data_IF_623799788075
#
_entry.id   IF_623799788075
#
_cell.length_a   1.000
_cell.length_b   1.000
_cell.length_c   1.000
_cell.angle_alpha   90.00
_cell.angle_beta   90.00
_cell.angle_gamma   90.00
#
_symmetry.space_group_name_H-M   'P 1'
#
loop_
_entity.id
_entity.type
_entity.pdbx_description
1 polymer ?
#
# COMPACT_ATOMS: atom_id res chain seq x y z
N UNK A 1 -36.41 -32.91 -4.45
CA UNK A 1 -36.19 -31.05 -3.54
C UNK A 1 -34.85 -31.14 -2.63
N UNK A 2 -33.88 -30.55 -3.30
CA UNK A 2 -32.62 -30.13 -2.74
C UNK A 2 -33.24 -28.70 -1.30
N UNK A 3 -32.59 -29.29 -0.10
CA UNK A 3 -32.97 -28.08 0.94
C UNK A 3 -32.15 -26.97 0.63
N UNK A 4 -32.67 -25.93 1.21
CA UNK A 4 -32.03 -24.11 0.62
C UNK A 4 -31.63 -24.20 1.07
N UNK A 5 -30.40 -25.52 2.63
CA UNK A 5 -28.81 -25.05 2.89
C UNK A 5 -27.48 -25.61 1.96
N UNK A 6 -28.16 -26.00 1.07
CA UNK A 6 -26.76 -26.22 -0.31
C UNK A 6 -26.82 -25.39 -0.96
N UNK A 7 -27.50 -24.21 -1.40
CA UNK A 7 -27.45 -23.25 -2.23
C UNK A 7 -26.69 -22.46 -2.27
N UNK A 8 -26.19 -21.97 -0.42
CA UNK A 8 -25.44 -20.94 -0.26
C UNK A 8 -23.92 -21.45 -0.10
N UNK A 9 -23.77 -22.82 0.14
CA UNK A 9 -21.96 -23.28 0.51
C UNK A 9 -21.50 -23.22 -0.93
N UNK A 10 -22.00 -22.78 -2.21
CA UNK A 10 -21.03 -22.64 -3.41
C UNK A 10 -20.61 -21.53 -3.66
N UNK A 11 -21.08 -19.94 -3.25
CA UNK A 11 -20.53 -19.10 -3.64
C UNK A 11 -19.06 -17.94 -2.67
N UNK A 12 -19.18 -18.88 -1.84
CA UNK A 12 -18.14 -18.36 -0.98
C UNK A 12 -16.61 -19.43 -1.04
N UNK A 13 -16.24 -18.57 -2.59
CA UNK A 13 -14.73 -18.29 -3.06
C UNK A 13 -14.53 -17.66 -4.10
N UNK A 14 -15.20 -16.24 -4.09
CA UNK A 14 -14.36 -15.37 -4.97
C UNK A 14 -13.11 -14.25 -4.21
N UNK A 15 -12.33 -15.54 -4.47
CA UNK A 15 -10.37 -14.76 -4.41
C UNK A 15 -10.35 -13.68 -4.92
N UNK A 16 -11.66 -12.40 -5.05
CA UNK A 16 -11.46 -10.91 -5.81
C UNK A 16 -10.10 -10.65 -5.30
N UNK A 17 -8.93 -10.86 -5.89
CA UNK A 17 -7.53 -10.07 -5.89
C UNK A 17 -8.72 -9.04 -6.01
N UNK A 18 -8.26 -7.96 -5.54
CA UNK A 18 -8.65 -6.29 -5.18
C UNK A 18 -7.41 -5.48 -5.80
N UNK A 19 -8.23 -4.94 -7.54
CA UNK A 19 -7.56 -4.45 -8.43
C UNK A 19 -6.86 -3.40 -7.96
N UNK A 20 -7.01 -2.71 -6.69
CA UNK A 20 -5.66 -1.63 -6.20
C UNK A 20 -4.88 -2.08 -5.77
N UNK A 21 -5.22 -3.35 -5.09
CA UNK A 21 -3.82 -4.61 -4.29
C UNK A 21 -3.06 -4.95 -5.62
N UNK A 22 -3.82 -5.01 -6.58
CA UNK A 22 -3.13 -6.16 -7.92
C UNK A 22 -1.99 -4.45 -8.47
N UNK A 23 -3.00 -3.50 -8.84
CA UNK A 23 -2.06 -2.33 -9.31
C UNK A 23 -0.93 -1.86 -8.49
N UNK A 24 -1.27 -2.07 -7.25
CA UNK A 24 0.01 -1.57 -6.14
C UNK A 24 1.06 -2.55 -6.30
N UNK A 25 1.07 -3.91 -6.41
CA UNK A 25 1.90 -5.06 -6.31
C UNK A 25 2.35 -4.59 -7.92
N UNK A 26 2.24 -4.56 -8.64
CA UNK A 26 3.04 -4.24 -9.97
C UNK A 26 3.71 -3.19 -9.97
N UNK A 27 3.09 -2.13 -9.60
CA UNK A 27 3.95 -0.64 -9.18
C UNK A 27 5.02 -0.58 -8.76
N UNK A 28 5.02 -1.46 -6.98
CA UNK A 28 5.54 -1.74 -6.30
C UNK A 28 6.70 -2.79 -6.49
N UNK A 29 6.57 -3.46 -7.38
CA UNK A 29 7.56 -5.18 -8.21
C UNK A 29 8.41 -4.17 -8.77
N UNK A 30 7.99 -2.54 -10.27
CA UNK A 30 8.55 -2.52 -11.23
C UNK A 30 9.63 -2.03 -10.78
N UNK A 31 9.11 -0.51 -9.32
CA UNK A 31 9.93 0.61 -9.25
C UNK A 31 11.34 0.08 -8.85
N UNK A 32 11.18 -1.12 -7.78
CA UNK A 32 12.69 -1.44 -7.08
C UNK A 32 13.40 -2.33 -8.55
N UNK A 33 12.73 -3.13 -9.46
CA UNK A 33 13.35 -3.38 -10.69
C UNK A 33 14.53 -3.11 -11.45
N UNK A 34 12.98 -1.76 -11.89
CA UNK A 34 14.05 -0.14 -12.26
C UNK A 34 15.39 -0.15 -11.88
N UNK A 35 15.25 -0.35 -10.72
CA UNK A 35 16.30 0.47 -9.60
C UNK A 35 17.35 -0.40 -9.55
N UNK A 36 17.38 -1.72 -9.35
CA UNK A 36 18.38 -2.52 -9.63
C UNK A 36 19.15 -2.61 -10.71
N UNK A 37 17.81 -2.31 -12.14
CA UNK A 37 18.36 -2.40 -13.16
C UNK A 37 19.19 -1.60 -13.74
N UNK A 38 18.80 0.13 -13.51
CA UNK A 38 19.49 1.42 -13.45
C UNK A 38 21.00 1.62 -12.91
N UNK A 39 20.64 0.47 -11.35
CA UNK A 39 21.96 0.58 -10.57
C UNK A 39 23.03 -0.05 -11.34
N UNK A 40 22.63 -1.65 -12.31
CA UNK A 40 24.02 -2.55 -12.65
C UNK A 40 24.28 -1.87 -13.68
N UNK A 41 23.66 -0.65 -14.51
CA UNK A 41 23.98 -0.63 -15.96
C UNK A 41 25.36 0.70 -15.86
N UNK A 42 24.78 1.58 -14.41
CA UNK A 42 25.75 2.63 -14.20
C UNK A 42 26.87 2.65 -13.13
N UNK A 43 26.56 1.22 -12.08
CA UNK A 43 27.67 1.02 -10.94
C UNK A 43 28.46 0.06 -11.72
N UNK A 44 29.92 0.69 -12.13
CA UNK A 44 30.91 -0.91 -11.65
C UNK A 44 30.97 -1.78 -10.99
N UNK A 45 30.82 -3.41 -11.18
CA UNK A 45 30.88 -4.24 -10.06
C UNK A 45 29.42 -4.44 -9.43
N UNK A 46 28.70 -3.60 -9.62
CA UNK A 46 26.98 -4.20 -9.01
C UNK A 46 26.05 -5.01 -10.61
N UNK A 47 26.15 -6.17 -10.28
CA UNK A 47 25.37 -7.10 -11.20
C UNK A 47 23.71 -7.13 -11.18
N UNK A 48 22.97 -7.25 -12.07
CA UNK A 48 22.06 -7.80 -11.52
C UNK A 48 21.42 -8.71 -11.83
N UNK A 49 20.43 -9.94 -11.02
CA UNK A 49 20.53 -11.47 -10.77
C UNK A 49 19.36 -11.70 -10.14
N UNK A 50 19.44 -12.98 -9.87
CA UNK A 50 18.17 -13.95 -9.20
C UNK A 50 18.07 -13.18 -7.48
N UNK A 51 18.96 -12.72 -6.65
CA UNK A 51 18.58 -11.76 -5.65
C UNK A 51 18.20 -10.52 -5.97
N UNK A 52 18.59 -9.43 -6.80
CA UNK A 52 17.54 -8.36 -6.74
C UNK A 52 16.79 -8.60 -7.44
N UNK A 53 15.85 -9.88 -8.16
CA UNK A 53 14.75 -9.82 -8.62
C UNK A 53 14.06 -10.38 -7.51
N UNK A 54 14.64 -11.63 -7.12
CA UNK A 54 13.79 -11.61 -5.49
C UNK A 54 13.28 -10.77 -4.60
N UNK A 55 14.16 -10.03 -4.46
CA UNK A 55 13.96 -8.92 -3.48
C UNK A 55 13.00 -8.26 -3.53
N UNK A 56 13.21 -7.95 -4.89
CA UNK A 56 11.85 -6.79 -5.73
C UNK A 56 10.63 -7.51 -5.45
N UNK A 57 10.46 -8.51 -5.46
CA UNK A 57 9.24 -9.64 -5.37
C UNK A 57 9.37 -8.90 -4.07
N UNK A 58 9.86 -9.49 -3.13
CA UNK A 58 9.39 -10.05 -1.67
C UNK A 58 9.21 -8.64 -0.86
N UNK A 59 9.82 -7.37 -1.25
CA UNK A 59 9.50 -6.48 -1.43
C UNK A 59 8.22 -5.35 -1.86
N UNK A 60 7.67 -5.52 -2.74
CA UNK A 60 6.52 -5.30 -3.45
C UNK A 60 5.20 -5.98 -2.90
N UNK A 61 5.40 -7.43 -2.36
CA UNK A 61 4.28 -8.30 -1.60
C UNK A 61 4.36 -7.71 -0.69
N UNK A 62 5.33 -7.31 0.69
CA UNK A 62 5.61 -7.04 1.84
C UNK A 62 4.72 -5.66 1.89
N UNK A 63 5.44 -4.18 0.98
CA UNK A 63 4.75 -2.80 0.93
C UNK A 63 3.51 -2.86 0.06
N UNK A 64 2.55 -3.63 -0.24
CA UNK A 64 1.43 -3.80 -0.85
C UNK A 64 0.49 -4.11 0.22
N UNK A 65 0.78 -5.20 1.30
CA UNK A 65 0.56 -6.11 2.20
C UNK A 65 0.17 -4.79 3.09
N UNK A 66 1.68 -3.93 3.56
CA UNK A 66 1.42 -3.37 4.30
C UNK A 66 -0.06 -2.03 4.21
N UNK A 67 0.08 -1.23 2.88
CA UNK A 67 -0.39 -0.52 2.60
C UNK A 67 -2.11 -0.72 2.79
N UNK A 68 -2.69 -2.37 2.26
CA UNK A 68 -3.52 -2.38 2.40
C UNK A 68 -4.06 -2.92 3.71
N UNK A 69 -3.48 -3.07 4.49
CA UNK A 69 -2.99 -3.40 5.83
C UNK A 69 -3.88 -1.97 6.72
N UNK A 70 -2.74 -1.03 6.25
CA UNK A 70 -2.93 0.57 6.86
C UNK A 70 -4.23 1.04 6.54
N UNK A 71 -4.57 1.13 5.05
CA UNK A 71 -6.09 1.85 4.66
C UNK A 71 -7.16 1.45 5.42
N UNK A 72 -7.21 0.05 6.10
CA UNK A 72 -7.93 -0.35 6.96
C UNK A 72 -8.23 0.30 8.53
N UNK A 73 -6.49 1.14 8.86
CA UNK A 73 -6.57 1.59 10.20
C UNK A 73 -7.31 3.19 9.71
N UNK A 74 -6.63 3.67 8.62
CA UNK A 74 -7.16 5.03 7.87
C UNK A 74 -8.45 5.04 7.92
N UNK A 75 -9.51 4.16 7.02
CA UNK A 75 -10.91 4.35 6.94
C UNK A 75 -11.54 4.26 8.04
N UNK A 76 -10.83 3.52 9.64
CA UNK A 76 -11.44 3.58 10.92
C UNK A 76 -10.76 5.17 11.66
N UNK A 77 -9.71 4.93 11.28
CA UNK A 77 -9.23 6.78 11.89
C UNK A 77 -7.65 6.97 11.00
N UNK A 78 -9.00 8.20 10.64
CA UNK A 78 -7.66 8.41 9.03
C UNK A 78 -6.48 9.29 9.94
N UNK A 79 -6.50 10.15 11.05
CA UNK A 79 -5.05 10.36 11.37
C UNK A 79 -4.05 9.38 12.02
N UNK A 80 -4.43 8.31 12.68
CA UNK A 80 -3.69 7.72 13.03
C UNK A 80 -2.97 6.66 12.06
N UNK A 81 -3.66 6.58 11.29
CA UNK A 81 -3.40 5.67 9.63
C UNK A 81 -2.57 6.07 9.34
N UNK A 82 -2.88 7.52 8.84
CA UNK A 82 -1.95 8.59 8.16
C UNK A 82 -0.56 8.70 8.75
N UNK A 83 -0.16 8.89 9.97
CA UNK A 83 0.69 9.00 10.99
C UNK A 83 1.71 7.68 10.96
N UNK A 84 1.10 6.63 10.92
CA UNK A 84 1.69 5.19 10.84
C UNK A 84 1.95 4.66 9.56
N UNK A 85 1.60 5.08 8.25
CA UNK A 85 2.01 5.39 7.08
C UNK A 85 3.06 6.35 6.92
N UNK A 86 3.09 7.37 7.34
CA UNK A 86 4.43 8.38 7.27
C UNK A 86 5.41 7.71 8.11
N UNK A 87 5.20 7.59 9.45
CA UNK A 87 6.54 6.57 10.28
C UNK A 87 7.14 5.36 9.24
N UNK A 88 6.55 4.55 8.74
CA UNK A 88 7.38 3.43 8.32
C UNK A 88 7.09 4.11 6.80
N UNK A 89 7.37 5.00 5.74
CA UNK A 89 7.87 5.64 4.51
C UNK A 89 8.91 5.90 5.08
N UNK A 90 9.33 7.22 6.16
CA UNK A 90 10.67 7.52 7.01
C UNK A 90 11.52 6.84 7.33
N UNK A 91 10.83 5.35 8.13
CA UNK A 91 12.03 4.27 8.03
C UNK A 91 12.47 3.53 7.08
N UNK A 92 11.50 3.40 5.53
CA UNK A 92 11.85 2.66 4.39
C UNK A 92 13.19 3.66 3.64
N UNK A 93 12.70 4.77 3.66
CA UNK A 93 13.55 5.18 3.21
C UNK A 93 15.07 5.91 3.81
N UNK A 94 14.78 5.89 5.21
CA UNK A 94 15.63 6.01 5.64
C UNK A 94 16.92 4.31 5.54
N UNK A 95 16.06 3.48 6.06
CA UNK A 95 17.05 1.93 5.70
C UNK A 95 17.05 1.69 4.14
N UNK A 96 16.95 2.85 3.38
CA UNK A 96 17.25 2.47 1.81
C UNK A 96 18.83 3.54 1.52
N UNK A 97 18.47 5.01 2.30
CA UNK A 97 19.65 5.84 2.19
C UNK A 97 21.37 5.69 3.05
N UNK A 98 20.61 4.43 3.89
CA UNK A 98 21.53 3.66 4.57
C UNK A 98 22.19 2.64 3.83
N UNK A 99 21.86 1.87 3.23
CA UNK A 99 22.35 0.67 2.48
C UNK A 99 22.83 1.35 0.72
N UNK A 100 22.15 2.48 0.42
CA UNK A 100 22.40 2.59 -1.01
C UNK A 100 22.52 4.37 -1.11
N UNK A 101 23.65 4.65 -1.82
CA UNK A 101 23.85 6.09 -1.60
C UNK A 101 23.86 7.23 -3.37
N UNK A 102 23.20 8.19 -3.77
CA UNK A 102 23.37 8.87 -4.78
C UNK A 102 22.02 9.04 -5.70
N UNK A 103 22.18 9.76 -6.45
CA UNK A 103 20.94 10.33 -7.33
C UNK A 103 20.25 9.38 -7.45
N UNK A 104 20.36 7.77 -8.23
CA UNK A 104 19.44 7.16 -8.42
C UNK A 104 18.51 6.84 -7.66
N UNK A 105 19.46 6.97 -5.97
CA UNK A 105 18.97 6.26 -4.91
C UNK A 105 17.69 7.53 -4.29
N UNK A 106 17.85 9.06 -4.81
CA UNK A 106 17.08 9.97 -4.54
C UNK A 106 15.70 9.99 -5.72
N UNK A 107 16.39 9.47 -6.91
CA UNK A 107 15.17 9.73 -8.01
C UNK A 107 13.91 8.69 -7.05
N UNK A 108 14.47 7.35 -6.57
CA UNK A 108 13.63 6.21 -6.44
C UNK A 108 12.72 6.62 -5.53
N UNK A 109 13.41 6.95 -4.40
CA UNK A 109 13.10 7.16 -3.00
C UNK A 109 11.80 8.67 -3.03
N UNK A 110 12.18 9.30 -4.12
CA UNK A 110 11.02 10.39 -4.27
C UNK A 110 9.66 9.90 -5.23
N UNK A 111 9.78 8.77 -6.27
CA UNK A 111 8.99 8.45 -6.93
C UNK A 111 8.13 7.17 -5.73
N UNK A 112 8.80 6.52 -5.39
CA UNK A 112 8.08 5.95 -4.27
C UNK A 112 7.47 6.59 -2.89
N UNK A 113 7.44 7.71 -2.54
CA UNK A 113 7.40 8.72 -1.66
C UNK A 113 6.02 9.11 -2.42
N UNK A 114 6.08 9.75 -3.89
CA UNK A 114 4.82 10.30 -4.25
C UNK A 114 3.86 9.37 -4.31
N UNK A 115 3.87 8.09 -4.70
CA UNK A 115 2.63 6.83 -4.61
C UNK A 115 2.46 6.69 -3.80
N UNK A 116 3.29 6.69 -2.41
CA UNK A 116 2.42 6.27 -1.11
C UNK A 116 1.67 6.97 -0.44
N UNK A 117 2.57 8.84 -0.64
CA UNK A 117 2.07 9.72 -0.17
C UNK A 117 0.51 9.99 -0.73
N UNK A 118 0.54 9.71 -2.31
CA UNK A 118 -0.61 10.05 -2.85
C UNK A 118 -1.66 8.49 -2.88
N UNK A 119 -1.39 7.45 -2.36
CA UNK A 119 -2.22 6.48 -1.68
C UNK A 119 -3.07 6.38 -0.16
N UNK A 120 -1.98 7.03 0.84
CA UNK A 120 -2.53 7.91 2.24
C UNK A 120 -3.60 8.70 2.07
N UNK A 121 -2.77 9.30 1.33
CA UNK A 121 -4.13 11.21 1.10
C UNK A 121 -5.25 10.38 0.61
N UNK A 122 -5.59 9.97 -0.46
CA UNK A 122 -6.68 9.43 -1.03
C UNK A 122 -7.40 8.54 -0.04
N UNK A 123 -7.15 7.78 0.81
CA UNK A 123 -7.59 7.07 1.62
C UNK A 123 -8.10 7.64 3.20
N UNK A 124 -6.84 9.00 3.65
CA UNK A 124 -7.77 9.89 4.34
C UNK A 124 -8.50 10.93 4.24
N UNK A 125 -9.03 11.10 2.74
CA UNK A 125 -10.28 12.07 2.64
C UNK A 125 -11.18 11.18 2.68
N UNK A 126 -10.92 9.59 2.03
CA UNK A 126 -12.21 8.93 2.35
C UNK A 126 -12.82 8.18 3.67
N UNK A 127 -11.41 8.11 4.43
CA UNK A 127 -11.72 7.82 6.02
C UNK A 127 -12.26 9.26 6.45
N UNK A 128 -11.91 10.53 5.91
CA UNK A 128 -12.84 11.78 6.69
C UNK A 128 -14.26 11.89 6.80
N UNK A 129 -14.50 11.29 5.23
CA UNK A 129 -15.90 11.45 4.36
C UNK A 129 -16.61 10.70 5.63
N UNK A 130 -16.38 9.03 5.82
CA UNK A 130 -17.07 8.60 6.07
C UNK A 130 -17.58 8.67 7.53
N UNK A 131 -16.42 9.03 8.50
CA UNK A 131 -16.81 9.51 10.06
C UNK A 131 -17.78 10.59 9.70
N UNK A 132 -17.61 11.78 8.94
CA UNK A 132 -18.82 12.68 8.94
C UNK A 132 -20.24 12.23 8.66
N UNK A 133 -20.41 11.17 7.67
CA UNK A 133 -21.82 10.78 7.41
C UNK A 133 -22.34 9.94 9.01
N UNK A 134 -20.90 9.19 9.55
CA UNK A 134 -21.54 8.17 10.74
C UNK A 134 -22.08 9.53 12.05
N UNK A 135 -21.25 10.83 11.83
CA UNK A 135 -21.49 12.05 12.91
C UNK A 135 -22.98 12.56 12.52
N UNK A 136 -23.09 12.76 11.24
CA UNK A 136 -24.85 13.09 10.70
C UNK A 136 -25.74 12.63 11.10
N UNK A 137 -25.56 10.85 10.48
CA UNK A 137 -26.40 10.13 11.05
C UNK A 137 -27.06 10.05 12.74
N UNK A 138 -25.91 10.44 13.24
CA UNK A 138 -26.27 9.88 14.76
C UNK A 138 -27.60 11.02 15.27
N UNK A 139 -27.19 12.62 14.73
CA UNK A 139 -27.90 13.66 15.72
C UNK A 139 -29.45 13.78 14.72
N UNK A 140 -29.93 12.95 13.62
CA UNK A 140 -30.46 12.56 12.77
C UNK A 140 -31.32 11.76 13.94
N UNK A 141 -30.94 10.98 14.49
CA UNK A 141 -31.47 9.53 15.23
C UNK A 141 -31.88 10.16 16.58
N UNK A 142 -31.15 10.92 17.46
CA UNK A 142 -31.29 11.42 18.59
C UNK A 142 -33.08 11.90 18.39
N UNK A 143 -34.05 11.97 18.83
CA UNK A 143 -35.21 12.83 19.20
C UNK A 143 -35.10 13.72 20.03
N UNK A 144 -35.84 15.10 19.53
CA UNK A 144 -35.71 16.31 20.05
C UNK A 144 -36.30 15.84 21.46
N UNK A 145 -35.83 15.89 22.30
CA UNK A 145 -36.02 15.30 23.83
C UNK A 145 -37.11 16.65 24.48
#
# INVERSE_FOLDING_TARGET
MPRKSEREMKKEKHFLINYTSLILLIIFLVIPLSFFLLLSINVQGKSFGLMEIAFSIISSVLITSFLSWNKRFTLKNPYLGTIMGLVVLAFLEYALFIKYSGPYTLSFAIISAMIVLGFLGMNFIKGLKAKREDYDNYYEEEPAS
#
